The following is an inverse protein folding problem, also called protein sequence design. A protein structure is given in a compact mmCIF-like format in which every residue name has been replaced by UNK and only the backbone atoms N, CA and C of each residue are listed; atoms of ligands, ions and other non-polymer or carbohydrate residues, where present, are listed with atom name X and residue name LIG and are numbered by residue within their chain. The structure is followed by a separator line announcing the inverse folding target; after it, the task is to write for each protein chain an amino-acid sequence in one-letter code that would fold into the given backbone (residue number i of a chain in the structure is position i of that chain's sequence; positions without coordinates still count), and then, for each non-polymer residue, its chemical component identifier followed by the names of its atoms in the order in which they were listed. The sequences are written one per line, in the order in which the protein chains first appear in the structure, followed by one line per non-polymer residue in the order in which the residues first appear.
data_IF_125481795499
#
_entry.id   IF_125481795499
#
_cell.length_a   1.000
_cell.length_b   1.000
_cell.length_c   1.000
_cell.angle_alpha   90.00
_cell.angle_beta   90.00
_cell.angle_gamma   90.00
#
_symmetry.space_group_name_H-M   'P 1'
#
loop_
_entity.id
_entity.type
_entity.pdbx_description
1 polymer ?
#
# COMPACT_ATOMS: atom_id res chain seq x y z
N UNK A 1 8.46 31.10 10.63
CA UNK A 1 7.96 30.96 9.54
C UNK A 1 8.46 29.35 9.50
N UNK A 2 9.93 29.15 10.05
CA UNK A 2 10.57 28.24 10.32
C UNK A 2 10.32 26.86 11.12
N UNK A 3 9.36 27.19 11.96
CA UNK A 3 9.12 26.34 13.30
C UNK A 3 7.66 25.65 12.23
N UNK A 4 6.81 26.04 11.20
CA UNK A 4 5.87 25.74 10.54
C UNK A 4 6.43 24.38 9.56
N UNK A 5 7.39 24.84 8.90
CA UNK A 5 8.30 24.22 7.77
C UNK A 5 9.19 22.61 8.21
N UNK A 6 9.64 23.11 9.75
CA UNK A 6 10.34 21.78 10.49
C UNK A 6 9.15 20.79 10.79
N UNK A 7 8.24 20.80 11.51
CA UNK A 7 6.78 20.05 11.89
C UNK A 7 6.71 19.61 10.96
N UNK A 8 6.16 20.22 9.75
CA UNK A 8 5.73 19.90 8.45
C UNK A 8 6.24 18.53 8.07
N UNK A 9 7.83 18.60 7.75
CA UNK A 9 8.84 17.81 7.28
C UNK A 9 9.10 16.81 8.31
N UNK A 10 8.88 17.26 9.37
CA UNK A 10 8.38 15.90 10.51
C UNK A 10 6.99 14.93 10.55
N UNK A 11 6.31 15.33 10.66
CA UNK A 11 4.84 14.60 10.04
C UNK A 11 5.32 14.12 9.07
N UNK A 12 5.78 14.87 7.68
CA UNK A 12 5.73 14.09 6.40
C UNK A 12 6.72 12.97 6.70
N UNK A 13 7.51 13.01 7.56
CA UNK A 13 8.74 11.63 7.58
C UNK A 13 8.07 10.66 8.15
N UNK A 14 7.13 10.95 9.30
CA UNK A 14 6.31 9.63 10.27
C UNK A 14 5.38 9.31 9.36
N UNK A 15 5.13 9.88 8.50
CA UNK A 15 3.69 9.44 7.72
C UNK A 15 4.40 8.66 6.49
N UNK A 16 5.06 8.97 5.90
CA UNK A 16 5.95 8.00 4.99
C UNK A 16 6.46 7.18 5.55
N UNK A 17 7.19 7.19 6.91
CA UNK A 17 7.92 5.64 7.85
C UNK A 17 6.81 4.88 8.01
N UNK A 18 5.76 5.21 8.77
CA UNK A 18 4.21 4.53 9.32
C UNK A 18 3.76 3.63 7.86
N UNK A 19 3.29 4.67 6.63
CA UNK A 19 3.35 4.01 5.48
C UNK A 19 4.02 2.76 4.54
N UNK A 20 5.71 3.22 4.78
CA UNK A 20 6.25 1.81 4.14
C UNK A 20 6.57 0.88 4.99
N UNK A 21 6.04 0.93 6.79
CA UNK A 21 6.20 -0.03 7.29
C UNK A 21 4.90 -0.73 7.67
N UNK A 22 3.82 -0.13 7.05
CA UNK A 22 2.48 -1.08 6.64
C UNK A 22 2.62 -1.60 5.55
N UNK A 23 2.97 -1.16 3.99
CA UNK A 23 3.56 -1.83 3.41
C UNK A 23 4.00 -3.30 3.14
N UNK A 24 5.46 -3.01 4.10
CA UNK A 24 6.53 -3.87 4.59
C UNK A 24 5.92 -5.16 5.29
N UNK A 25 4.93 -5.28 6.26
CA UNK A 25 4.00 -5.82 6.69
C UNK A 25 3.01 -6.52 5.80
N UNK A 26 2.17 -6.04 5.33
CA UNK A 26 1.51 -6.25 3.89
C UNK A 26 2.54 -7.75 3.02
N UNK A 27 3.51 -7.15 2.59
CA UNK A 27 4.49 -8.27 1.81
C UNK A 27 4.63 -9.02 2.51
N UNK A 28 5.02 -9.02 3.99
CA UNK A 28 5.80 -10.10 4.36
C UNK A 28 4.76 -11.38 4.55
N UNK A 29 3.31 -10.75 4.65
CA UNK A 29 2.22 -11.74 5.13
C UNK A 29 1.95 -11.73 3.51
N UNK A 30 1.50 -11.72 2.43
CA UNK A 30 1.87 -11.85 1.37
C UNK A 30 2.60 -13.04 0.59
N UNK A 31 3.89 -12.58 0.20
CA UNK A 31 4.58 -12.94 -0.14
C UNK A 31 5.52 -13.88 0.18
N UNK A 32 5.10 -14.68 1.65
CA UNK A 32 6.10 -15.28 2.30
C UNK A 32 5.80 -16.65 1.76
N UNK A 33 7.21 -16.65 0.88
CA UNK A 33 7.66 -18.09 0.56
C UNK A 33 7.35 -19.44 2.06
N UNK A 34 7.14 -20.08 1.69
CA UNK A 34 6.61 -21.18 2.74
C UNK A 34 8.13 -21.74 3.58
N UNK A 35 8.99 -20.90 4.04
CA UNK A 35 10.36 -21.28 4.36
C UNK A 35 10.37 -21.46 5.86
N UNK A 36 9.43 -20.77 6.86
CA UNK A 36 9.31 -21.08 8.20
C UNK A 36 9.30 -22.30 8.85
N UNK A 37 10.22 -23.50 9.33
CA UNK A 37 10.23 -24.32 10.13
C UNK A 37 8.46 -24.46 10.66
N UNK A 38 7.94 -26.07 11.13
CA UNK A 38 7.25 -26.25 11.70
C UNK A 38 6.87 -25.46 13.17
N UNK A 39 7.80 -24.55 13.45
CA UNK A 39 7.82 -24.43 15.14
C UNK A 39 7.25 -22.99 15.20
N UNK A 40 7.09 -22.38 13.85
CA UNK A 40 6.14 -21.10 13.56
C UNK A 40 4.95 -21.22 12.97
N UNK A 41 3.99 -21.56 12.84
CA UNK A 41 2.57 -21.16 12.68
C UNK A 41 1.98 -19.93 12.50
N UNK A 42 2.59 -19.25 11.41
CA UNK A 42 2.02 -17.70 11.32
C UNK A 42 0.76 -18.19 10.87
N UNK A 43 -0.18 -17.71 11.38
CA UNK A 43 -2.01 -17.75 11.05
C UNK A 43 -2.07 -17.39 9.55
N UNK A 44 -2.33 -19.00 8.62
CA UNK A 44 -2.72 -17.96 7.15
C UNK A 44 -3.81 -16.66 7.32
N UNK A 45 -3.07 -15.88 6.05
CA UNK A 45 -3.56 -14.76 5.73
C UNK A 45 -5.23 -14.94 4.45
N UNK A 46 -5.39 -15.91 3.99
CA UNK A 46 -6.40 -15.84 3.32
C UNK A 46 -6.79 -17.93 3.42
N UNK A 47 -7.98 -17.89 3.90
CA UNK A 47 -8.67 -19.30 3.84
C UNK A 47 -9.32 -20.00 2.63
N UNK A 48 -8.85 -20.57 1.78
CA UNK A 48 -9.11 -20.92 0.48
C UNK A 48 -9.63 -22.50 0.28
N UNK A 49 -10.99 -22.94 0.09
CA UNK A 49 -11.61 -23.95 -0.14
C UNK A 49 -11.15 -24.15 -1.61
N UNK A 50 -11.04 -25.56 -2.23
CA UNK A 50 -10.99 -26.14 -3.40
C UNK A 50 -12.75 -26.70 -3.58
N UNK A 51 -13.11 -26.78 -4.94
CA UNK A 51 -14.46 -26.93 -5.42
C UNK A 51 -14.02 -27.71 -6.68
N UNK A 52 -15.06 -28.57 -6.61
CA UNK A 52 -14.51 -29.30 -8.33
C UNK A 52 -15.93 -29.08 -8.93
N UNK A 53 -15.29 -28.00 -9.91
CA UNK A 53 -17.15 -28.19 -10.89
C UNK A 53 -16.14 -28.60 -12.32
N UNK A 54 -16.61 -29.63 -11.85
CA UNK A 54 -16.28 -30.85 -13.24
C UNK A 54 -16.52 -30.15 -14.96
N UNK A 55 -15.39 -30.02 -15.66
CA UNK A 55 -13.67 -30.67 -15.23
C UNK A 55 -13.10 -30.08 -14.99
N UNK A 56 -13.27 -29.16 -14.33
CA UNK A 56 -12.15 -27.67 -13.71
C UNK A 56 -12.17 -27.30 -11.94
N UNK A 57 -10.85 -27.37 -11.40
CA UNK A 57 -11.03 -27.32 -10.15
C UNK A 57 -10.82 -25.40 -10.25
N UNK A 58 -12.00 -25.43 -9.04
CA UNK A 58 -12.39 -24.14 -8.59
C UNK A 58 -11.81 -23.78 -7.28
N UNK A 59 -11.48 -22.04 -7.24
CA UNK A 59 -10.80 -21.82 -5.85
C UNK A 59 -12.27 -20.79 -5.20
N UNK A 60 -12.36 -21.13 -3.81
CA UNK A 60 -13.52 -20.01 -3.43
C UNK A 60 -13.20 -19.73 -2.05
N UNK A 61 -12.02 -18.33 -1.75
CA UNK A 61 -12.60 -17.62 -3.09
C UNK A 61 -11.61 -17.26 -4.11
N UNK A 62 -11.95 -16.79 -5.45
CA UNK A 62 -10.94 -17.01 -6.83
C UNK A 62 -9.30 -16.39 -6.31
N UNK A 63 -8.59 -16.51 -7.57
CA UNK A 63 -7.30 -15.86 -6.87
C UNK A 63 -7.24 -14.66 -7.09
N UNK A 64 -8.31 -13.96 -8.00
CA UNK A 64 -8.54 -12.24 -8.51
C UNK A 64 -9.40 -12.13 -7.44
N UNK A 65 -10.38 -12.66 -6.89
CA UNK A 65 -10.44 -11.70 -4.95
C UNK A 65 -9.37 -11.71 -4.13
N UNK A 66 -8.90 -12.50 -4.19
CA UNK A 66 -7.39 -12.37 -3.14
C UNK A 66 -6.36 -11.60 -3.93
N UNK A 67 -6.77 -10.86 -5.23
CA UNK A 67 -5.42 -10.03 -5.64
C UNK A 67 -6.28 -8.70 -5.17
N UNK A 68 -7.44 -8.72 -5.38
CA UNK A 68 -8.22 -7.70 -5.10
C UNK A 68 -8.72 -7.19 -3.83
N UNK A 69 -8.79 -8.00 -2.94
CA UNK A 69 -8.34 -7.78 -1.55
C UNK A 69 -6.91 -7.23 -1.16
N UNK A 70 -6.25 -7.88 -1.60
CA UNK A 70 -4.71 -7.32 -1.58
C UNK A 70 -4.25 -5.74 -2.00
N UNK A 71 -4.94 -5.14 -3.18
CA UNK A 71 -4.64 -4.56 -3.86
C UNK A 71 -6.22 -3.13 -2.91
N UNK A 72 -7.28 -3.69 -2.16
CA UNK A 72 -8.25 -2.62 -1.60
C UNK A 72 -7.40 -2.76 -0.50
N UNK A 73 -6.74 -3.30 0.32
CA UNK A 73 -5.89 -3.19 1.75
C UNK A 73 -4.51 -1.74 1.17
N UNK A 74 -3.90 -2.15 0.20
CA UNK A 74 -2.70 -1.73 -0.31
C UNK A 74 -3.45 0.03 -0.70
N UNK A 75 -4.34 0.25 -1.13
CA UNK A 75 -5.39 1.55 -1.63
C UNK A 75 -5.57 2.04 -0.28
N UNK A 76 -6.84 0.89 0.54
CA UNK A 76 -6.30 1.64 2.10
C UNK A 76 -5.46 2.35 3.24
N UNK A 77 -4.07 1.54 3.02
CA UNK A 77 -2.92 2.53 3.12
C UNK A 77 -2.49 3.56 2.65
N UNK A 78 -3.08 3.56 1.84
CA UNK A 78 -2.39 4.79 1.24
C UNK A 78 -3.11 6.38 1.18
N UNK A 79 -4.94 5.67 1.31
CA UNK A 79 -5.94 6.74 1.36
C UNK A 79 -5.95 7.52 3.32
N UNK A 80 -4.99 6.46 3.88
CA UNK A 80 -4.60 6.92 5.18
C UNK A 80 -4.27 8.12 5.43
N UNK A 81 -2.92 8.28 4.40
CA UNK A 81 -1.90 9.56 4.09
C UNK A 81 -3.12 11.09 3.64
N UNK A 82 -4.50 10.17 2.81
CA UNK A 82 -5.83 11.72 2.42
C UNK A 82 -5.96 12.22 3.48
N UNK A 83 -6.15 11.58 4.21
CA UNK A 83 -7.28 12.21 6.18
C UNK A 83 -5.55 12.85 6.40
N UNK A 84 -4.53 12.81 6.30
CA UNK A 84 -3.43 13.68 7.19
C UNK A 84 -3.26 15.16 6.47
N UNK A 85 -3.86 16.36 7.13
CA UNK A 85 -3.82 17.46 6.32
C UNK A 85 -2.58 17.80 6.40
N UNK A 86 -1.80 18.65 5.82
CA UNK A 86 -0.32 19.40 6.12
C UNK A 86 -0.56 20.05 6.99
N UNK A 87 0.60 20.58 7.75
CA UNK A 87 0.70 21.63 9.11
C UNK A 87 1.20 23.05 8.17
N UNK A 88 0.26 23.93 7.63
CA UNK A 88 0.77 24.88 6.66
C UNK A 88 0.77 24.95 5.06
N UNK A 89 0.62 26.10 4.48
CA UNK A 89 0.92 25.72 3.16
C UNK A 89 2.55 25.95 2.51
N UNK A 90 3.39 25.29 2.71
CA UNK A 90 4.64 25.03 2.54
C UNK A 90 4.79 24.19 1.68
N UNK A 91 5.21 24.24 0.53
CA UNK A 91 5.47 22.90 -0.26
C UNK A 91 6.64 22.51 0.25
N UNK A 92 6.88 21.21 -0.01
CA UNK A 92 8.15 20.81 0.93
C UNK A 92 9.63 20.87 0.48
N UNK A 93 9.64 21.86 -0.45
CA UNK A 93 10.88 22.27 -0.81
C UNK A 93 11.16 24.02 -0.26
N UNK A 94 10.13 23.96 0.59
CA UNK A 94 10.09 25.74 1.32
C UNK A 94 9.95 26.81 0.92
N UNK A 95 9.19 26.87 -0.54
CA UNK A 95 9.15 27.71 -1.80
C UNK A 95 7.75 28.29 -1.33
N UNK A 96 7.60 28.93 -0.18
CA UNK A 96 6.22 30.41 -0.09
C UNK A 96 6.37 31.16 -1.03
N UNK A 97 5.81 30.80 -1.93
CA UNK A 97 5.11 31.12 -3.45
C UNK A 97 3.77 31.76 -3.05
N UNK A 98 3.76 31.99 -2.31
CA UNK A 98 2.10 33.31 -2.24
C UNK A 98 2.23 34.16 -3.02
N UNK A 99 1.99 33.69 -4.15
CA UNK A 99 1.14 34.66 -5.16
C UNK A 99 0.00 35.57 -4.66
N UNK A 100 0.02 36.39 -4.84
CA UNK A 100 -1.43 37.12 -4.47
C UNK A 100 -2.07 37.28 -5.55
N UNK A 101 -3.78 36.88 -5.15
CA UNK A 101 -4.35 36.95 -5.40
C UNK A 101 -4.92 34.95 -5.70
N UNK A 102 -3.99 34.58 -5.22
CA UNK A 102 -4.57 33.16 -5.48
C UNK A 102 -5.13 32.38 -3.45
N UNK A 103 -6.77 31.91 -4.03
CA UNK A 103 -7.15 31.08 -2.85
C UNK A 103 -6.50 29.94 -2.46
N UNK A 104 -5.31 30.29 -1.54
CA UNK A 104 -4.76 29.03 -1.30
C UNK A 104 -5.63 28.10 -0.12
N UNK A 105 -6.68 28.52 0.04
CA UNK A 105 -8.02 27.60 0.81
C UNK A 105 -8.40 27.05 -0.14
N UNK A 106 -8.78 27.66 -0.92
CA UNK A 106 -9.87 26.89 -1.97
C UNK A 106 -8.42 26.02 -3.61
N UNK A 107 -6.96 26.33 -3.63
CA UNK A 107 -6.17 25.55 -3.68
C UNK A 107 -6.01 24.47 -3.13
N UNK A 108 -6.36 23.56 -2.72
CA UNK A 108 -6.10 22.07 -1.92
C UNK A 108 -4.61 21.84 -1.38
N UNK A 109 -4.91 22.60 -0.11
CA UNK A 109 -4.00 22.02 1.22
C UNK A 109 -3.77 20.35 1.13
N UNK A 110 -3.09 19.72 0.25
CA UNK A 110 -3.35 18.63 -0.40
C UNK A 110 -2.47 17.86 0.38
N UNK A 111 -3.43 16.96 1.00
CA UNK A 111 -2.75 16.06 1.72
C UNK A 111 -1.50 15.22 1.63
N UNK A 112 -0.29 14.75 2.40
CA UNK A 112 0.83 13.91 2.27
C UNK A 112 0.52 12.90 1.20
N UNK A 113 -0.66 12.39 0.39
CA UNK A 113 -0.69 11.54 -0.24
C UNK A 113 -0.28 11.49 -1.59
N UNK A 114 -0.32 12.51 -2.10
CA UNK A 114 0.76 12.74 -3.77
C UNK A 114 2.07 12.45 -3.92
N UNK A 115 2.54 13.31 -2.68
CA UNK A 115 3.95 12.84 -2.59
C UNK A 115 4.27 11.18 -2.01
N UNK A 116 3.64 10.58 -1.09
CA UNK A 116 3.52 9.38 -1.08
C UNK A 116 3.34 8.42 -1.38
N UNK A 117 2.32 7.98 -2.46
CA UNK A 117 1.75 7.95 -3.65
C UNK A 117 2.84 7.78 -4.79
N UNK A 118 3.82 8.85 -5.07
CA UNK A 118 4.90 8.68 -5.99
C UNK A 118 5.66 8.45 -5.71
N UNK A 119 6.18 8.07 -4.39
CA UNK A 119 7.51 7.67 -3.73
C UNK A 119 7.72 6.19 -4.34
N UNK A 120 9.27 6.05 -4.97
CA UNK A 120 9.41 5.18 -5.35
C UNK A 120 9.68 3.86 -4.81
N UNK A 121 9.97 3.66 -3.34
CA UNK A 121 9.69 2.80 -2.94
C UNK A 121 8.43 2.15 -2.11
N UNK A 122 7.72 3.24 -2.42
CA UNK A 122 6.18 2.67 -2.55
C UNK A 122 5.69 1.99 -3.33
N UNK A 123 5.69 2.73 -5.03
CA UNK A 123 5.95 1.98 -5.87
C UNK A 123 5.89 0.83 -6.46
N UNK A 124 7.87 0.67 -5.98
CA UNK A 124 8.19 -0.92 -5.91
C UNK A 124 7.78 -2.05 -4.86
N UNK A 125 7.40 -1.76 -3.76
CA UNK A 125 6.30 -2.41 -2.94
C UNK A 125 5.21 -2.87 -3.15
N UNK A 126 4.67 -1.91 -4.20
CA UNK A 126 3.08 -2.31 -4.98
C UNK A 126 3.73 -3.06 -6.09
N UNK A 127 4.13 -2.92 -6.63
CA UNK A 127 4.36 -3.94 -8.20
C UNK A 127 4.93 -5.33 -7.15
N UNK A 128 5.87 -5.36 -6.43
CA UNK A 128 6.46 -6.60 -5.73
C UNK A 128 5.47 -7.25 -5.12
N UNK A 129 4.16 -6.62 -4.27
CA UNK A 129 2.84 -7.52 -4.01
C UNK A 129 2.39 -7.88 -5.43
N UNK A 130 1.75 -6.96 -6.00
CA UNK A 130 1.29 -7.79 -6.98
C UNK A 130 1.59 -8.89 -8.27
N UNK A 131 2.98 -8.86 -7.77
CA UNK A 131 3.71 -9.77 -8.85
C UNK A 131 3.72 -11.26 -7.89
N UNK A 132 3.99 -10.92 -6.78
CA UNK A 132 3.49 -11.90 -5.76
C UNK A 132 2.60 -12.90 -5.67
N UNK A 133 1.30 -12.23 -6.06
CA UNK A 133 0.04 -12.61 -6.17
C UNK A 133 0.35 -13.32 -7.58
N UNK A 134 0.75 -12.88 -8.43
CA UNK A 134 0.45 -13.44 -9.77
C UNK A 134 1.17 -14.96 -9.78
N UNK A 135 2.76 -14.56 -9.13
CA UNK A 135 3.41 -16.04 -9.18
C UNK A 135 2.26 -17.17 -8.50
N UNK A 136 1.61 -16.56 -7.60
CA UNK A 136 0.80 -17.66 -7.04
C UNK A 136 -0.39 -18.85 -7.83
N UNK A 137 -0.58 -17.20 -8.53
CA UNK A 137 -1.67 -17.54 -9.45
C UNK A 137 -1.12 -18.47 -10.52
N UNK A 138 -0.02 -18.22 -11.51
CA UNK A 138 0.84 -19.61 -12.26
C UNK A 138 1.37 -20.97 -11.63
N UNK A 139 1.67 -20.93 -10.32
CA UNK A 139 1.58 -22.14 -9.30
C UNK A 139 0.56 -22.81 -9.46
N UNK A 140 -0.59 -22.12 -8.73
CA UNK A 140 -1.92 -22.84 -8.86
C UNK A 140 -2.60 -23.58 -10.03
N UNK A 141 -2.32 -23.13 -11.15
CA UNK A 141 -2.98 -22.92 -12.81
C UNK A 141 -1.98 -24.64 -12.97
N UNK A 142 -0.48 -24.04 -12.65
CA UNK A 142 0.18 -25.34 -13.00
C UNK A 142 0.23 -26.83 -12.19
N UNK A 143 -0.35 -26.61 -11.25
CA UNK A 143 -0.88 -27.66 -10.19
C UNK A 143 -2.09 -28.29 -10.66
N UNK A 144 -3.36 -27.79 -11.42
CA UNK A 144 -4.48 -28.16 -11.26
C UNK A 144 -5.03 -28.54 -12.79
N UNK A 145 -3.96 -28.57 -13.40
CA UNK A 145 -3.54 -29.15 -15.27
C UNK A 145 -3.41 -30.69 -14.44
#
# INVERSE_FOLDING_TARGET
KEFKGHYARLTYSAVLHATRRSFAVLKKRVGSRFGGGFLFLERPFFEVTVELAVPHVVLQPSLEDIQSAVNGAAKKILNASLEIKRWGQTDLNGDEENRPGVDYDAIGTGSFYDEIASDIEIVKLVLLLTGSVEGVKKMVVEHSR
#
